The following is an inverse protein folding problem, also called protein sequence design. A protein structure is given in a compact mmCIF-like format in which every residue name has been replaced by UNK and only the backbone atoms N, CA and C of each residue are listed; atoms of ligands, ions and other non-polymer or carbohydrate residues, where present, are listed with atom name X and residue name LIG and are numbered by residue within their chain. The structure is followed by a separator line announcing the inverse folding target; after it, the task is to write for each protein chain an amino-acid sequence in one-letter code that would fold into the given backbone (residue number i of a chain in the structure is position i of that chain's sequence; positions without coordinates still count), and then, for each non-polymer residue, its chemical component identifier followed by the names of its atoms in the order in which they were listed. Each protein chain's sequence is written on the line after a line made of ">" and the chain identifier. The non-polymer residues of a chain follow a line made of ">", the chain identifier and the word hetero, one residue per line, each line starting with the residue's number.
data_IF_799028135701
#
_entry.id   IF_799028135701
#
_cell.length_a   1.000
_cell.length_b   1.000
_cell.length_c   1.000
_cell.angle_alpha   90.00
_cell.angle_beta   90.00
_cell.angle_gamma   90.00
#
_symmetry.space_group_name_H-M   'P 1'
#
loop_
_entity.id
_entity.type
_entity.pdbx_description
1 polymer ?
#
# COMPACT_ATOMS: atom_id res chain seq x y z
N UNK A 1 2.42 1.27 10.16
CA UNK A 1 3.84 1.51 9.45
C UNK A 1 3.61 0.57 7.83
N UNK A 2 2.59 -0.39 7.68
CA UNK A 2 2.55 -0.73 6.43
C UNK A 2 1.25 -1.02 5.71
N UNK A 3 -0.03 -1.13 6.57
CA UNK A 3 -1.27 -1.37 6.45
C UNK A 3 -2.10 -0.46 5.60
N UNK A 4 -2.32 -0.61 4.99
CA UNK A 4 -3.44 0.60 3.85
C UNK A 4 -4.22 1.27 4.70
N UNK A 5 -4.88 1.00 5.88
CA UNK A 5 -5.95 1.17 6.79
C UNK A 5 -5.49 2.93 7.05
N UNK A 6 -4.25 2.73 7.57
CA UNK A 6 -3.64 3.66 8.45
C UNK A 6 -2.93 4.73 7.34
N UNK A 7 -2.59 4.47 5.61
CA UNK A 7 -1.93 5.06 5.13
C UNK A 7 -2.07 6.86 5.03
N UNK A 8 -3.93 6.90 4.49
CA UNK A 8 -4.54 7.68 4.77
C UNK A 8 -4.42 8.93 6.08
N UNK A 9 -4.32 8.07 7.22
CA UNK A 9 -4.41 9.48 8.34
C UNK A 9 -2.66 9.88 8.69
N UNK A 10 -1.67 8.84 7.90
CA UNK A 10 -0.37 9.52 8.13
C UNK A 10 -0.45 10.39 6.72
N UNK A 11 -0.58 10.29 6.15
CA UNK A 11 -0.68 11.23 4.68
C UNK A 11 -1.64 12.88 5.63
N UNK A 12 -2.45 12.24 6.24
CA UNK A 12 -3.36 13.49 7.34
C UNK A 12 -2.87 14.38 7.95
N UNK A 13 -1.90 13.56 8.96
CA UNK A 13 -0.92 13.79 9.90
C UNK A 13 0.60 15.00 9.16
N UNK A 14 0.83 14.55 8.92
CA UNK A 14 2.28 15.42 7.81
C UNK A 14 1.28 16.31 7.22
N UNK A 15 0.46 16.34 6.21
CA UNK A 15 -0.40 17.95 5.86
C UNK A 15 -1.08 18.46 7.14
N UNK A 16 -1.51 18.15 8.11
CA UNK A 16 -1.77 19.19 9.26
C UNK A 16 -0.55 19.52 10.02
N UNK A 17 0.69 19.06 9.81
CA UNK A 17 1.71 19.80 10.48
C UNK A 17 2.52 20.90 9.36
N UNK A 18 2.05 20.08 7.87
CA UNK A 18 3.19 21.24 6.91
C UNK A 18 2.00 22.57 7.13
N UNK A 19 1.14 22.94 7.22
CA UNK A 19 -0.02 23.66 7.12
C UNK A 19 0.12 24.32 8.57
N UNK A 20 0.11 24.16 9.83
CA UNK A 20 0.73 24.67 10.99
C UNK A 20 1.67 25.29 10.60
N UNK A 21 2.86 24.84 9.99
CA UNK A 21 4.08 25.38 9.80
C UNK A 21 3.94 26.48 8.56
N UNK A 22 2.59 26.89 7.93
CA UNK A 22 2.18 28.02 7.15
C UNK A 22 3.06 27.27 5.53
N UNK A 23 3.28 26.18 5.63
CA UNK A 23 4.08 25.61 4.15
C UNK A 23 3.02 25.53 3.13
N UNK A 24 1.86 24.97 3.35
CA UNK A 24 0.33 24.50 2.75
C UNK A 24 -0.61 25.35 3.12
N UNK A 25 -1.83 25.27 2.09
CA UNK A 25 -3.01 25.62 2.35
C UNK A 25 -3.19 27.27 3.00
N UNK A 26 -1.88 28.16 2.73
CA UNK A 26 -1.71 29.36 3.67
C UNK A 26 -2.05 28.98 5.16
N UNK A 27 -1.72 28.01 5.41
CA UNK A 27 -1.82 27.85 7.39
C UNK A 27 -3.03 27.26 7.50
N UNK A 28 -4.15 27.06 6.67
CA UNK A 28 -5.76 26.42 6.93
C UNK A 28 -5.52 25.05 7.18
N UNK A 29 -5.66 24.35 8.58
CA UNK A 29 -5.73 22.92 8.93
C UNK A 29 -6.89 22.84 9.45
N UNK A 30 -8.29 23.79 9.42
CA UNK A 30 -9.58 23.41 10.02
C UNK A 30 -10.35 21.84 9.24
N UNK A 31 -10.15 21.56 7.98
CA UNK A 31 -10.13 20.77 7.15
C UNK A 31 -9.77 19.38 7.79
N UNK A 32 -8.47 19.31 7.73
CA UNK A 32 -7.50 18.47 7.65
C UNK A 32 -6.84 17.87 9.21
N UNK A 33 -7.92 18.77 10.61
CA UNK A 33 -7.55 18.53 11.54
C UNK A 33 -8.16 17.36 11.96
N UNK A 34 -9.38 16.88 11.56
CA UNK A 34 -10.34 15.79 11.63
C UNK A 34 -9.77 14.51 11.30
N UNK A 35 -9.39 13.51 12.71
CA UNK A 35 -9.17 11.93 12.64
C UNK A 35 -9.85 11.64 11.31
N UNK A 36 -8.81 10.83 10.30
CA UNK A 36 -9.57 9.79 9.27
C UNK A 36 -10.28 11.09 8.64
N UNK A 37 -9.93 12.29 8.27
CA UNK A 37 -10.84 13.23 6.97
C UNK A 37 -9.70 13.09 5.76
N UNK A 38 -9.18 12.43 5.56
CA UNK A 38 -7.99 11.50 4.36
C UNK A 38 -8.26 10.02 4.08
N UNK A 39 -8.97 9.19 3.01
CA UNK A 39 -9.18 8.08 3.20
C UNK A 39 -7.80 7.57 2.43
N UNK A 40 -7.44 6.22 2.59
CA UNK A 40 -6.69 5.72 1.85
C UNK A 40 -7.00 5.75 0.39
N UNK A 41 -7.81 5.19 -0.06
CA UNK A 41 -9.19 6.00 -0.65
C UNK A 41 -8.07 7.21 -2.05
N UNK A 42 -7.73 7.86 -1.47
CA UNK A 42 -7.35 9.63 -1.95
C UNK A 42 -6.07 9.29 -2.26
N UNK A 43 -5.19 8.50 -1.16
CA UNK A 43 -3.78 8.12 -1.78
C UNK A 43 -3.87 7.74 -3.40
N UNK A 44 -4.02 6.71 -3.48
CA UNK A 44 -4.63 5.97 -4.36
C UNK A 44 -4.62 6.64 -5.68
N UNK A 45 -5.91 7.01 -5.44
CA UNK A 45 -5.96 8.15 -6.67
C UNK A 45 -5.11 9.71 -7.27
N UNK A 46 -4.96 10.35 -6.06
CA UNK A 46 -4.09 10.98 -6.24
C UNK A 46 -2.23 10.95 -6.80
N UNK A 47 -1.83 9.35 -6.49
CA UNK A 47 -0.82 8.77 -7.44
C UNK A 47 -1.30 8.26 -8.39
N UNK A 48 -2.78 7.51 -9.03
CA UNK A 48 -2.81 7.52 -10.20
C UNK A 48 -3.29 8.65 -11.23
N UNK A 49 -3.24 9.85 -10.91
CA UNK A 49 -3.35 10.98 -11.57
C UNK A 49 -1.77 11.82 -11.76
N UNK A 50 -0.95 11.48 -11.36
CA UNK A 50 0.51 11.58 -11.29
C UNK A 50 1.14 11.50 -12.83
N UNK A 51 0.48 10.66 -13.53
CA UNK A 51 1.13 9.60 -15.16
C UNK A 51 -0.23 10.67 -16.00
N UNK A 52 -1.12 11.76 -15.61
CA UNK A 52 -2.08 11.81 -16.73
C UNK A 52 -1.78 12.83 -17.43
N UNK A 53 -2.18 13.23 -17.89
CA UNK A 53 -2.47 14.63 -19.48
C UNK A 53 -2.46 15.66 -18.48
N UNK A 54 -3.70 15.79 -17.84
CA UNK A 54 -3.96 16.39 -16.52
C UNK A 54 -3.53 16.85 -14.94
N UNK A 55 -2.11 16.72 -14.98
CA UNK A 55 -1.55 16.83 -13.18
C UNK A 55 -2.86 17.32 -12.22
N UNK A 56 -2.91 16.51 -10.92
CA UNK A 56 -3.38 17.78 -10.33
C UNK A 56 -5.05 17.85 -10.12
N UNK A 57 -5.38 17.83 -11.25
CA UNK A 57 -6.93 18.21 -10.69
C UNK A 57 -8.21 17.43 -10.28
N UNK A 58 -7.96 15.90 -10.14
CA UNK A 58 -8.68 15.07 -9.15
C UNK A 58 -7.82 15.14 -7.73
N UNK A 59 -6.71 15.81 -7.39
CA UNK A 59 -6.11 16.38 -6.31
C UNK A 59 -6.68 17.72 -5.76
N UNK A 60 -6.59 18.63 -6.46
CA UNK A 60 -7.67 19.53 -6.43
C UNK A 60 -9.19 19.21 -6.10
N UNK A 61 -9.25 18.96 -6.62
CA UNK A 61 -11.20 18.05 -6.29
C UNK A 61 -11.30 17.13 -4.77
N UNK A 62 -10.17 16.78 -4.63
CA UNK A 62 -10.19 15.85 -3.30
C UNK A 62 -9.82 17.20 -2.16
N UNK A 63 -9.26 17.99 -2.38
CA UNK A 63 -8.68 18.64 -1.50
C UNK A 63 -10.43 19.79 -1.05
N UNK A 64 -10.61 20.17 -2.50
CA UNK A 64 -11.94 21.11 -2.02
C UNK A 64 -13.11 19.77 -0.93
N UNK A 65 -13.14 18.64 -1.67
CA UNK A 65 -14.51 17.85 -1.03
C UNK A 65 -14.00 17.51 0.56
N UNK A 66 -12.75 17.54 0.89
CA UNK A 66 -12.25 17.40 2.17
C UNK A 66 -12.70 18.91 2.70
N UNK A 67 -12.70 20.43 1.94
CA UNK A 67 -13.25 21.51 2.58
C UNK A 67 -11.81 21.94 2.89
N UNK A 68 -10.97 22.00 1.89
CA UNK A 68 -9.55 23.00 1.52
C UNK A 68 -10.50 24.01 0.57
N UNK A 69 -10.95 25.30 0.97
CA UNK A 69 -11.49 26.18 -0.13
C UNK A 69 -11.09 26.59 -1.30
N UNK A 70 -9.03 26.80 -1.23
CA UNK A 70 -8.60 27.34 -2.42
C UNK A 70 -7.36 26.77 -2.62
N UNK A 71 -7.36 25.59 -2.75
CA UNK A 71 -6.20 24.85 -3.09
C UNK A 71 -5.07 25.02 -4.20
N UNK A 72 -4.04 25.54 -3.83
CA UNK A 72 -3.06 26.27 -4.69
C UNK A 72 -2.52 24.40 -5.84
N UNK A 73 -1.93 24.89 -7.27
CA UNK A 73 -0.79 24.29 -7.42
C UNK A 73 0.28 23.66 -7.10
N UNK A 74 0.75 24.47 -5.91
CA UNK A 74 1.55 24.00 -5.27
C UNK A 74 1.60 23.06 -4.29
N UNK A 75 0.17 23.17 -3.58
CA UNK A 75 -0.59 22.57 -2.51
C UNK A 75 -0.61 21.28 -2.93
N UNK A 76 -1.20 21.15 -4.24
CA UNK A 76 -1.63 19.90 -5.07
C UNK A 76 -0.46 19.30 -5.00
N UNK A 77 1.13 19.83 -5.42
CA UNK A 77 2.03 18.69 -5.88
C UNK A 77 2.50 18.68 -4.51
N UNK A 78 2.77 19.43 -3.43
CA UNK A 78 3.10 18.97 -2.43
C UNK A 78 2.17 17.72 -2.07
N UNK A 79 1.08 17.71 -1.80
CA UNK A 79 0.40 16.72 -1.57
C UNK A 79 0.21 15.23 -2.15
N UNK A 80 0.58 15.34 -3.30
CA UNK A 80 0.90 14.44 -4.49
C UNK A 80 2.42 13.74 -3.88
N UNK A 81 3.38 14.75 -3.78
CA UNK A 81 4.70 14.08 -2.99
C UNK A 81 4.41 13.23 -1.62
N UNK A 82 3.26 13.92 -1.03
CA UNK A 82 3.34 13.45 0.41
C UNK A 82 2.62 11.82 0.34
N UNK A 83 1.87 11.55 -0.62
CA UNK A 83 1.45 10.69 -1.02
C UNK A 83 2.39 9.73 -1.28
N UNK A 84 2.68 9.80 -2.25
CA UNK A 84 4.20 9.36 -2.65
C UNK A 84 5.12 8.93 -1.72
N UNK A 85 5.24 9.43 -1.00
CA UNK A 85 6.34 9.23 0.12
C UNK A 85 5.95 7.91 1.13
N UNK A 86 4.59 8.12 1.89
CA UNK A 86 3.90 7.38 2.55
C UNK A 86 3.33 6.21 1.73
N UNK A 87 3.24 5.72 0.56
CA UNK A 87 3.23 4.46 -0.58
C UNK A 87 4.17 3.95 -0.84
N UNK A 88 5.53 4.30 -1.09
CA UNK A 88 6.71 3.96 -1.31
C UNK A 88 7.62 3.55 0.30
N UNK A 89 7.13 4.44 1.18
CA UNK A 89 7.51 4.07 2.65
C UNK A 89 7.24 2.39 2.93
N UNK A 90 5.94 2.86 2.44
CA UNK A 90 4.86 1.26 2.89
C UNK A 90 5.48 0.24 1.86
N UNK A 91 5.28 0.17 1.08
CA UNK A 91 5.87 -0.82 0.38
C UNK A 91 7.62 -1.20 0.27
N UNK A 92 8.35 -0.14 0.43
CA UNK A 92 9.66 -0.58 0.97
C UNK A 92 9.69 -1.55 2.16
N UNK A 93 8.86 -1.23 3.09
CA UNK A 93 8.93 -1.68 4.55
C UNK A 93 8.28 -3.47 4.32
N UNK A 94 7.37 -3.62 3.46
CA UNK A 94 6.66 -5.05 2.82
C UNK A 94 8.07 -5.61 2.06
N UNK A 95 8.36 -5.06 0.88
CA UNK A 95 9.58 -5.69 0.38
C UNK A 95 10.66 -6.15 1.39
N UNK A 96 11.25 -5.25 2.37
CA UNK A 96 12.46 -5.99 3.29
C UNK A 96 11.84 -7.52 3.83
N UNK A 97 10.49 -7.46 4.56
CA UNK A 97 10.11 -8.59 4.92
C UNK A 97 9.60 -10.11 4.11
N UNK A 98 9.84 -9.94 2.59
CA UNK A 98 9.20 -10.61 1.71
C UNK A 98 10.83 -11.18 1.42
N UNK A 99 11.80 -10.28 1.20
CA UNK A 99 13.18 -10.08 0.47
C UNK A 99 13.76 -11.17 2.11
N UNK A 100 13.29 -10.62 3.25
CA UNK A 100 14.15 -11.78 4.44
C UNK A 100 13.82 -12.89 4.47
N UNK A 101 12.11 -13.50 4.23
CA UNK A 101 11.73 -14.45 4.23
C UNK A 101 12.29 -15.47 2.76
N UNK A 102 12.01 -14.98 1.66
CA UNK A 102 12.82 -15.69 0.67
C UNK A 102 14.64 -15.63 0.43
N UNK A 103 15.31 -15.07 1.33
CA UNK A 103 16.43 -14.88 2.10
C UNK A 103 16.78 -16.15 2.82
N UNK A 104 15.97 -16.40 3.94
CA UNK A 104 15.89 -17.19 3.93
C UNK A 104 15.78 -18.97 4.26
N UNK A 105 14.68 -18.90 2.86
CA UNK A 105 14.32 -20.10 2.38
C UNK A 105 15.54 -20.77 1.15
N UNK A 106 16.38 -19.82 1.01
CA UNK A 106 17.06 -20.38 0.06
C UNK A 106 17.26 -21.14 -1.29
N UNK A 107 15.47 -21.08 -1.69
CA UNK A 107 15.30 -21.58 -2.95
C UNK A 107 15.37 -20.88 -4.53
N UNK A 108 15.70 -21.93 -5.24
CA UNK A 108 16.05 -20.96 -6.66
C UNK A 108 14.99 -19.93 -7.03
N UNK A 109 14.04 -20.53 -7.03
CA UNK A 109 12.30 -20.14 -7.28
C UNK A 109 11.13 -20.05 -5.87
N UNK A 110 10.75 -19.16 -6.15
CA UNK A 110 9.29 -18.93 -4.96
C UNK A 110 8.19 -18.10 -5.51
N UNK A 111 7.33 -18.22 -5.71
CA UNK A 111 6.23 -17.64 -5.76
C UNK A 111 5.89 -17.09 -4.41
N UNK A 112 5.45 -15.77 -4.45
CA UNK A 112 4.56 -15.29 -3.25
C UNK A 112 3.53 -14.52 -3.50
N UNK A 113 2.31 -15.41 -2.75
CA UNK A 113 1.08 -15.01 -3.24
C UNK A 113 0.64 -13.69 -2.30
N UNK A 114 0.05 -12.75 -2.84
CA UNK A 114 0.17 -11.72 -2.31
C UNK A 114 -1.21 -11.14 -2.10
N UNK A 115 -2.62 -11.02 -1.18
CA UNK A 115 -3.67 -10.57 -1.43
C UNK A 115 -3.42 -9.38 -0.33
N UNK A 116 -4.78 -8.26 -1.18
CA UNK A 116 -4.88 -6.58 -0.23
C UNK A 116 -5.44 -5.77 -1.25
N UNK A 117 -6.38 -5.11 -0.52
CA UNK A 117 -6.31 -3.83 -1.17
C UNK A 117 -5.76 -2.76 -1.99
N UNK A 118 -4.20 -2.78 -1.15
CA UNK A 118 -3.77 -1.68 -1.33
C UNK A 118 -2.76 -2.20 -2.21
N UNK A 119 -2.40 -3.50 -2.60
CA UNK A 119 -1.78 -4.36 -3.80
C UNK A 119 -2.37 -4.37 -5.15
N UNK A 120 -4.20 -4.39 -4.89
CA UNK A 120 -4.66 -4.74 -6.14
C UNK A 120 -5.11 -3.33 -7.03
N UNK A 121 -5.72 -2.57 -5.62
CA UNK A 121 -6.49 -1.05 -6.22
C UNK A 121 -5.15 0.53 -6.36
N UNK A 122 -3.82 0.33 -5.39
CA UNK A 122 -3.56 1.54 -5.82
C UNK A 122 -1.93 1.16 -7.04
N UNK A 123 -2.43 2.20 -7.66
CA UNK A 123 -1.58 2.41 -9.31
C UNK A 123 0.24 1.90 -8.85
N UNK A 124 0.73 2.11 -8.08
CA UNK A 124 1.97 2.03 -8.11
C UNK A 124 2.83 1.55 -7.19
N UNK A 125 1.35 0.64 -6.49
CA UNK A 125 2.38 -0.21 -5.41
C UNK A 125 3.08 -1.62 -5.57
N UNK A 126 2.26 -2.16 -6.41
CA UNK A 126 3.26 -3.41 -6.86
C UNK A 126 4.24 -3.63 -7.70
N UNK A 127 4.68 -2.51 -8.51
CA UNK A 127 5.87 -1.79 -8.96
C UNK A 127 6.73 -1.34 -7.99
N UNK A 128 6.68 -0.56 -7.37
CA UNK A 128 7.81 -0.35 -6.47
C UNK A 128 7.58 -1.43 -5.26
N UNK A 129 7.24 -2.20 -4.93
CA UNK A 129 7.51 -2.93 -3.81
C UNK A 129 8.35 -4.64 -4.96
N UNK A 130 8.04 -4.90 -6.08
CA UNK A 130 8.30 -5.96 -6.76
C UNK A 130 10.07 -4.56 -7.06
N UNK A 131 10.08 -3.64 -7.50
CA UNK A 131 11.41 -3.21 -7.80
C UNK A 131 12.50 -3.19 -6.57
N UNK A 132 11.85 -3.02 -5.12
CA UNK A 132 12.44 -2.90 -4.17
C UNK A 132 12.92 -4.50 -3.34
N UNK A 133 11.89 -5.59 -3.71
CA UNK A 133 12.58 -6.95 -3.34
C UNK A 133 13.86 -7.11 -4.40
N UNK A 134 13.97 -6.78 -5.48
CA UNK A 134 14.87 -6.80 -6.69
C UNK A 134 16.45 -6.21 -6.21
N UNK A 135 15.96 -4.87 -5.34
CA UNK A 135 17.21 -4.39 -5.04
C UNK A 135 17.92 -4.79 -3.61
N UNK A 136 17.08 -5.69 -2.75
CA UNK A 136 17.22 -6.42 -1.57
C UNK A 136 17.25 -8.00 -1.77
N UNK A 137 17.35 -8.86 -3.01
CA UNK A 137 17.36 -10.03 -2.95
C UNK A 137 19.05 -10.21 -3.61
N UNK A 138 19.57 -11.12 -3.89
CA UNK A 138 20.85 -11.61 -4.28
C UNK A 138 20.57 -12.07 -5.36
N UNK A 139 21.15 -12.37 -6.72
CA UNK A 139 21.17 -12.28 -8.13
C UNK A 139 20.60 -13.72 -8.25
N UNK A 140 21.13 -15.01 -7.36
CA UNK A 140 21.24 -16.27 -7.09
C UNK A 140 19.37 -16.65 -7.06
N UNK A 141 18.53 -15.89 -6.39
CA UNK A 141 17.25 -16.13 -5.91
C UNK A 141 16.36 -15.21 -6.91
N UNK A 142 15.34 -16.14 -7.72
CA UNK A 142 13.93 -15.68 -7.94
C UNK A 142 13.02 -15.97 -7.77
N UNK A 143 11.74 -14.45 -7.88
CA UNK A 143 10.77 -14.74 -7.66
C UNK A 143 9.80 -14.57 -8.68
N UNK A 144 8.18 -14.43 -7.89
CA UNK A 144 7.04 -13.72 -8.70
C UNK A 144 6.27 -13.45 -7.63
N UNK A 145 5.33 -12.20 -7.68
CA UNK A 145 4.56 -12.49 -7.22
C UNK A 145 3.39 -12.05 -7.24
N UNK A 146 2.26 -12.90 -6.97
CA UNK A 146 0.99 -13.86 -7.96
C UNK A 146 0.01 -12.70 -6.94
N UNK A 147 -1.00 -12.16 -7.38
CA UNK A 147 -2.45 -11.66 -6.79
C UNK A 147 -3.13 -13.25 -6.36
N UNK A 148 -3.28 -13.36 -5.16
CA UNK A 148 -4.65 -14.11 -4.58
C UNK A 148 -5.38 -13.53 -5.06
N UNK A 149 -6.69 -14.22 -5.31
CA UNK A 149 -8.44 -14.06 -5.58
C UNK A 149 -9.18 -14.03 -3.95
N UNK A 150 -8.98 -15.21 -3.76
CA UNK A 150 -9.62 -16.00 -2.48
C UNK A 150 -8.87 -16.91 -1.66
N UNK A 151 -7.46 -15.97 -0.73
CA UNK A 151 -6.81 -16.82 0.05
C UNK A 151 -7.95 -17.37 1.34
N UNK A 152 -8.12 -16.72 1.33
CA UNK A 152 -9.27 -16.83 2.92
C UNK A 152 -10.50 -18.27 2.90
N UNK A 153 -11.49 -18.04 1.83
CA UNK A 153 -12.06 -19.00 1.46
C UNK A 153 -11.35 -20.48 1.10
N UNK A 154 -10.88 -20.47 -0.39
CA UNK A 154 -9.71 -21.49 -0.71
C UNK A 154 -9.01 -22.50 0.70
N UNK A 155 -7.95 -21.19 0.86
CA UNK A 155 -7.03 -21.65 1.77
C UNK A 155 -7.92 -22.39 2.91
N UNK A 156 -8.98 -21.66 3.50
CA UNK A 156 -9.63 -22.76 4.52
C UNK A 156 -9.68 -24.12 4.12
N UNK A 157 -10.63 -23.77 3.08
CA UNK A 157 -11.43 -25.33 2.23
C UNK A 157 -10.17 -26.23 2.31
N UNK A 158 -8.87 -26.26 1.03
CA UNK A 158 -7.86 -27.07 1.56
C UNK A 158 -7.03 -27.33 2.38
N UNK A 159 -6.80 -26.77 3.60
CA UNK A 159 -6.50 -26.73 4.98
C UNK A 159 -7.26 -28.11 5.66
N UNK A 160 -8.71 -27.75 5.62
CA UNK A 160 -9.68 -28.45 6.25
C UNK A 160 -9.68 -29.98 5.60
N UNK A 161 -9.59 -30.13 4.16
CA UNK A 161 -9.21 -31.19 3.81
C UNK A 161 -8.03 -32.01 3.91
N UNK A 162 -6.92 -30.98 4.27
CA UNK A 162 -5.82 -32.02 4.18
C UNK A 162 -6.07 -32.31 5.59
N UNK A 163 -6.29 -31.52 6.65
CA UNK A 163 -6.28 -31.85 8.03
C UNK A 163 -7.40 -33.54 8.15
N UNK A 164 -8.44 -33.34 7.36
CA UNK A 164 -9.34 -34.78 7.43
C UNK A 164 -8.52 -35.81 7.12
N UNK A 165 -7.62 -35.58 5.95
CA UNK A 165 -7.62 -36.70 4.96
C UNK A 165 -6.14 -37.23 6.88
N UNK A 166 -5.40 -36.54 6.66
CA UNK A 166 -4.20 -36.68 7.49
C UNK A 166 -4.84 -37.90 8.83
N UNK A 167 -5.99 -37.10 9.56
CA UNK A 167 -6.37 -37.82 10.46
C UNK A 167 -7.15 -39.09 10.12
N UNK A 168 -7.32 -39.39 9.22
CA UNK A 168 -7.78 -40.58 8.53
C UNK A 168 -6.79 -41.80 8.36
N UNK A 169 -5.13 -41.47 7.65
CA UNK A 169 -4.35 -42.11 7.82
C UNK A 169 -3.42 -42.43 8.94
N UNK A 170 -3.63 -41.57 9.78
CA UNK A 170 -3.14 -41.99 11.57
C UNK A 170 -4.59 -42.99 12.01
N UNK A 171 -5.32 -42.89 11.99
CA UNK A 171 -6.34 -44.00 11.78
C UNK A 171 -6.29 -45.24 11.76
N UNK A 172 -5.79 -45.57 10.23
CA UNK A 172 -5.49 -46.65 9.45
C UNK A 172 -4.17 -47.01 10.23
N UNK A 173 -3.14 -46.59 10.91
CA UNK A 173 -1.89 -46.93 10.98
C UNK A 173 -1.79 -47.64 12.75
N UNK A 174 -2.88 -47.28 13.02
CA UNK A 174 -3.26 -47.78 14.78
C UNK A 174 -3.98 -49.11 14.49
#
# INVERSE_FOLDING_TARGET
>A
MISGMYMGELVRLILEQLAKEKLIFEGDCRAISQPNAFPTKYVSEIEGEQDSVTPHQKTMQILQDIGIEKPSIADCTSVAYVCSLVSRRAAHLCAAGIATVLTRMQRPYVTVGIDGSVYRFHPKFARILDEKIDQLLAPNLEYQLMLSEDGSGRGAALVAAVAVRVRSESKTTA
#
